data_IF_115753561589
#
_entry.id   IF_115753561589
#
_cell.length_a   1.000
_cell.length_b   1.000
_cell.length_c   1.000
_cell.angle_alpha   90.00
_cell.angle_beta   90.00
_cell.angle_gamma   90.00
#
_symmetry.space_group_name_H-M   'P 1'
#
loop_
_entity.id
_entity.type
_entity.pdbx_description
1 polymer ?
#
# COMPACT_ATOMS: atom_id res chain seq x y z
N UNK A 1 -5.54 1.42 -7.74
CA UNK A 1 -5.76 2.79 -7.58
C UNK A 1 -4.17 3.30 -7.29
N UNK A 2 -3.92 4.52 -7.65
CA UNK A 2 -2.94 5.52 -7.52
C UNK A 2 -3.22 6.17 -5.96
N UNK A 3 -2.70 6.15 -5.07
CA UNK A 3 -2.75 6.75 -3.57
C UNK A 3 -1.86 8.01 -3.10
N UNK A 4 -0.61 7.94 -3.91
CA UNK A 4 0.50 8.97 -3.67
C UNK A 4 0.87 9.23 -5.25
N UNK A 5 0.71 10.62 -6.10
CA UNK A 5 1.43 10.41 -7.28
C UNK A 5 2.54 11.25 -6.82
N UNK A 6 3.11 11.78 -5.49
CA UNK A 6 4.40 12.58 -5.40
C UNK A 6 5.41 11.24 -5.43
N UNK A 7 5.12 9.90 -4.67
CA UNK A 7 6.11 8.55 -4.99
C UNK A 7 5.88 7.94 -5.56
N UNK A 8 4.15 7.91 -6.64
CA UNK A 8 3.65 6.46 -7.32
C UNK A 8 3.64 5.55 -6.82
N UNK A 9 2.96 6.04 -5.60
CA UNK A 9 2.57 4.77 -4.62
C UNK A 9 1.33 3.88 -5.11
N UNK A 10 0.68 2.99 -5.47
CA UNK A 10 -0.78 2.33 -5.43
C UNK A 10 -0.98 1.68 -4.96
N UNK A 11 -2.33 1.43 -4.33
CA UNK A 11 -3.21 0.96 -3.62
C UNK A 11 -2.63 -0.36 -3.37
N UNK A 12 -2.22 -1.03 -4.32
CA UNK A 12 -1.38 -2.54 -4.36
C UNK A 12 -0.01 -2.70 -3.54
N UNK A 13 0.76 -1.50 -3.60
CA UNK A 13 2.25 -1.08 -2.94
C UNK A 13 1.94 -1.05 -1.49
N UNK A 14 0.70 -0.39 -1.20
CA UNK A 14 0.66 -0.07 0.22
C UNK A 14 0.15 -1.50 0.60
N UNK A 15 -1.16 -2.39 0.17
CA UNK A 15 -0.95 -3.55 0.74
C UNK A 15 -0.09 -4.14 0.95
N UNK A 16 0.97 -4.59 -0.48
CA UNK A 16 2.18 -5.15 -0.57
C UNK A 16 3.07 -4.69 0.57
N UNK A 17 3.02 -3.69 1.28
CA UNK A 17 4.24 -3.12 1.88
C UNK A 17 3.41 -3.05 3.45
N UNK A 18 2.36 -3.61 3.45
CA UNK A 18 1.56 -3.68 5.03
C UNK A 18 2.10 -5.12 5.61
N UNK A 19 1.97 -4.98 6.74
CA UNK A 19 2.09 -6.19 8.10
C UNK A 19 0.78 -6.96 7.89
N UNK A 20 1.26 -8.20 7.79
CA UNK A 20 -0.05 -9.39 8.39
C UNK A 20 -1.54 -8.97 8.93
N UNK A 21 -2.85 -8.99 8.90
CA UNK A 21 -3.75 -9.04 9.68
C UNK A 21 -3.46 -9.01 11.41
N UNK A 22 -3.35 -8.28 11.92
CA UNK A 22 -3.57 -8.71 13.37
C UNK A 22 -1.88 -8.68 13.95
N UNK A 23 -1.10 -7.62 13.22
CA UNK A 23 -0.27 -6.84 13.28
C UNK A 23 -0.68 -5.70 14.81
N UNK A 24 -0.16 -4.92 14.74
CA UNK A 24 0.29 -3.69 15.74
C UNK A 24 -0.57 -2.52 14.28
N UNK A 25 -1.02 -1.91 15.31
CA UNK A 25 -1.92 -1.01 14.13
C UNK A 25 -0.85 -0.23 13.24
N UNK A 26 -0.83 -0.66 11.91
CA UNK A 26 -0.11 0.04 10.84
C UNK A 26 0.02 0.79 10.80
N UNK A 27 1.11 2.43 10.59
CA UNK A 27 1.16 3.72 10.36
C UNK A 27 1.62 3.70 8.58
N UNK A 28 0.71 4.79 8.52
CA UNK A 28 0.97 5.12 7.22
C UNK A 28 2.39 5.14 6.62
N UNK A 29 3.49 6.04 7.79
CA UNK A 29 4.81 6.06 7.73
C UNK A 29 5.45 4.99 7.29
N UNK A 30 4.87 3.53 8.10
CA UNK A 30 5.89 2.22 7.92
C UNK A 30 5.12 1.61 6.67
N UNK A 31 4.67 2.11 5.55
CA UNK A 31 4.08 1.75 4.17
C UNK A 31 5.25 2.74 3.45
N UNK A 32 5.63 3.71 3.28
CA UNK A 32 6.69 4.51 3.04
C UNK A 32 8.25 3.96 3.32
N UNK A 33 8.10 3.99 4.42
CA UNK A 33 9.30 2.82 4.86
C UNK A 33 9.54 1.23 3.94
N UNK A 34 8.78 0.53 4.04
CA UNK A 34 8.30 -0.55 3.21
C UNK A 34 9.10 -0.46 1.48
N UNK A 35 8.86 0.60 1.35
CA UNK A 35 9.01 1.21 -0.31
C UNK A 35 10.11 1.47 -0.56
N UNK A 36 10.97 1.87 0.67
CA UNK A 36 12.46 2.81 0.50
C UNK A 36 11.83 4.18 0.29
N UNK A 37 10.93 4.71 0.55
CA UNK A 37 10.52 5.82 0.31
C UNK A 37 10.55 6.81 1.09
N UNK A 38 10.83 8.32 1.02
CA UNK A 38 10.57 9.47 1.63
C UNK A 38 8.85 10.01 1.83
N UNK A 39 8.37 10.74 2.60
CA UNK A 39 7.10 11.08 2.11
C UNK A 39 7.20 12.60 2.06
N UNK A 40 6.28 13.12 0.63
CA UNK A 40 7.31 14.42 0.39
C UNK A 40 5.51 15.39 0.60
N UNK A 41 4.63 15.33 0.54
CA UNK A 41 3.83 16.30 0.77
C UNK A 41 2.57 16.02 1.49
N UNK A 42 2.80 14.66 2.41
CA UNK A 42 1.29 14.20 3.16
C UNK A 42 -0.08 13.84 2.40
N UNK A 43 -0.47 14.27 1.54
CA UNK A 43 -2.09 14.65 1.18
C UNK A 43 -2.18 13.37 0.93
N UNK A 44 -1.68 12.27 1.03
CA UNK A 44 -1.70 10.69 0.41
C UNK A 44 -2.31 10.20 1.83
N UNK A 45 -2.28 10.25 3.07
CA UNK A 45 -2.00 9.47 4.36
C UNK A 45 -3.36 9.78 4.59
N UNK A 46 -4.37 10.44 4.55
CA UNK A 46 -5.71 9.62 4.83
C UNK A 46 -5.87 8.44 3.87
N UNK A 47 -5.62 8.42 2.50
CA UNK A 47 -6.13 7.37 1.94
C UNK A 47 -6.03 5.99 2.16
N UNK A 48 -4.07 6.14 2.60
CA UNK A 48 -3.03 5.14 2.76
C UNK A 48 -3.72 4.46 4.69
N UNK A 49 -4.36 5.53 4.93
CA UNK A 49 -4.88 4.94 6.30
C UNK A 49 -6.58 4.29 5.81
N UNK A 50 -6.96 4.50 5.17
CA UNK A 50 -8.48 3.63 4.75
C UNK A 50 -7.93 2.71 4.18
N UNK A 51 -6.86 2.29 2.96
CA UNK A 51 -6.17 1.31 2.58
C UNK A 51 -5.88 0.09 3.42
N UNK A 52 -5.21 0.81 4.53
CA UNK A 52 -4.62 -0.11 5.57
C UNK A 52 -6.21 -0.64 6.22
N UNK A 53 -7.27 -0.16 6.49
CA UNK A 53 -8.71 -0.58 7.22
C UNK A 53 -9.30 -1.18 6.76
N UNK A 54 -9.32 -0.94 5.18
CA UNK A 54 -10.39 -2.49 4.44
C UNK A 54 -9.41 -3.26 4.20
N UNK A 55 -8.41 -3.96 4.30
CA UNK A 55 -7.72 -5.36 4.77
C UNK A 55 -7.95 -6.30 5.94
N UNK A 56 -7.93 -5.36 7.17
CA UNK A 56 -8.16 -6.13 8.03
C UNK A 56 -9.95 -6.86 7.79
N UNK A 57 -10.77 -5.75 7.46
CA UNK A 57 -11.95 -6.01 7.31
C UNK A 57 -12.54 -7.14 6.38
N UNK A 58 -11.64 -7.66 5.56
CA UNK A 58 -11.74 -9.26 4.32
C UNK A 58 -12.09 -8.00 3.28
N UNK A 59 -11.64 -7.33 2.13
CA UNK A 59 -11.90 -7.07 0.92
C UNK A 59 -11.78 -8.60 0.02
N UNK A 60 -12.41 -8.54 -0.77
CA UNK A 60 -12.10 -10.34 -1.77
C UNK A 60 -11.13 -9.89 -3.15
N UNK A 61 -10.10 -8.97 -2.62
CA UNK A 61 -9.50 -8.43 -4.20
C UNK A 61 -7.94 -9.42 -4.15
N UNK A 62 -7.70 -10.49 -3.76
CA UNK A 62 -6.92 -11.35 -3.48
C UNK A 62 -7.08 -11.90 -4.86
N UNK A 63 -7.77 -11.09 -6.10
CA UNK A 63 -7.48 -12.39 -7.32
C UNK A 63 -7.20 -11.36 -8.51
N UNK A 64 -5.63 -11.71 -8.86
CA UNK A 64 -5.39 -11.25 -10.29
C UNK A 64 -4.41 -10.12 -10.59
N UNK A 65 -3.12 -9.83 -10.65
CA UNK A 65 -2.36 -10.19 -11.73
C UNK A 65 -1.29 -10.57 -11.93
N UNK A 66 -0.52 -11.58 -12.45
CA UNK A 66 0.85 -11.79 -12.40
C UNK A 66 1.15 -11.03 -13.60
N UNK A 67 1.39 -9.88 -13.92
CA UNK A 67 2.17 -9.48 -15.20
C UNK A 67 3.72 -9.26 -14.62
N UNK A 68 4.75 -9.48 -14.29
CA UNK A 68 5.70 -9.09 -15.22
C UNK A 68 6.57 -10.39 -15.00
N UNK A 69 6.30 -11.66 -16.84
CA UNK A 69 7.67 -12.18 -16.86
C UNK A 69 8.21 -11.83 -17.99
N UNK A 70 9.13 -10.92 -17.62
CA UNK A 70 10.06 -10.07 -18.32
C UNK A 70 10.96 -10.77 -19.85
N UNK A 71 10.72 -10.12 -20.52
CA UNK A 71 11.82 -10.27 -21.57
C UNK A 71 13.38 -11.18 -21.35
N UNK A 72 13.41 -12.61 -21.79
CA UNK A 72 14.66 -12.73 -22.46
C UNK A 72 14.18 -14.41 -22.90
#
# INVERSE_FOLDING_TARGET
MIICSCNVISDRDVHGASKPCGAPAERPADVFRGLGRAPKCGKCVRNIRAALDSRCCGDEHAAREPGMEACA
#
